data_IF_280497357099
#
_entry.id   IF_280497357099
#
_cell.length_a   1.000
_cell.length_b   1.000
_cell.length_c   1.000
_cell.angle_alpha   90.00
_cell.angle_beta   90.00
_cell.angle_gamma   90.00
#
_symmetry.space_group_name_H-M   'P 1'
#
loop_
_entity.id
_entity.type
_entity.pdbx_description
1 polymer ?
#
# COMPACT_ATOMS: atom_id res chain seq x y z
N UNK A 1 11.15 11.66 6.72
CA UNK A 1 11.94 10.31 6.64
C UNK A 1 12.21 10.28 5.24
N UNK A 2 13.32 9.72 5.16
CA UNK A 2 14.21 9.58 3.84
C UNK A 2 14.23 7.74 3.85
N UNK A 3 12.97 7.16 3.69
CA UNK A 3 13.17 5.63 3.67
C UNK A 3 12.41 5.38 1.96
N UNK A 4 12.78 5.82 1.08
CA UNK A 4 12.48 5.34 -0.25
C UNK A 4 11.01 6.10 -0.03
N UNK A 5 10.06 6.47 -0.17
CA UNK A 5 8.53 7.15 -0.05
C UNK A 5 8.70 7.72 -1.76
N UNK A 6 9.26 9.09 -2.02
CA UNK A 6 8.99 9.34 -3.28
C UNK A 6 9.37 8.80 -4.35
N UNK A 7 10.95 8.07 -4.28
CA UNK A 7 10.92 7.20 -5.03
C UNK A 7 9.79 6.05 -5.51
N UNK A 8 9.30 5.53 -4.82
CA UNK A 8 8.26 4.65 -4.71
C UNK A 8 7.17 5.43 -5.43
N UNK A 9 6.79 5.84 -5.10
CA UNK A 9 5.35 7.12 -5.77
C UNK A 9 5.88 7.39 -6.88
N UNK A 10 7.44 7.62 -7.65
CA UNK A 10 7.17 7.91 -8.72
C UNK A 10 7.39 6.95 -9.40
N UNK A 11 7.82 5.41 -8.82
CA UNK A 11 7.52 4.08 -9.75
C UNK A 11 6.32 3.59 -9.81
N UNK A 12 5.51 3.74 -9.34
CA UNK A 12 4.08 3.82 -8.74
C UNK A 12 3.39 4.53 -9.89
N UNK A 13 3.46 6.28 -10.57
CA UNK A 13 3.19 6.73 -11.27
C UNK A 13 3.51 6.38 -12.56
N UNK A 14 4.78 6.29 -13.14
CA UNK A 14 5.32 5.46 -13.68
C UNK A 14 4.82 4.04 -14.88
N UNK A 15 3.79 3.34 -13.77
CA UNK A 15 3.19 2.60 -14.02
C UNK A 15 1.71 2.45 -14.34
N UNK A 16 1.35 4.02 -14.07
CA UNK A 16 0.15 4.46 -14.46
C UNK A 16 -0.92 4.62 -13.34
N UNK A 17 -0.54 4.34 -12.17
CA UNK A 17 -0.95 4.89 -10.78
C UNK A 17 -1.49 6.65 -10.60
N UNK A 18 -1.62 6.78 -9.95
CA UNK A 18 -2.02 8.02 -9.67
C UNK A 18 -1.82 8.83 -7.70
N UNK A 19 -1.30 9.84 -7.85
CA UNK A 19 -1.25 10.72 -6.36
C UNK A 19 -2.47 11.00 -5.95
N UNK A 20 -2.31 11.26 -5.14
CA UNK A 20 -3.77 11.82 -4.35
C UNK A 20 -2.90 12.70 -3.16
N UNK A 21 -1.94 12.52 -2.76
CA UNK A 21 -1.59 13.48 -1.79
C UNK A 21 0.09 12.92 -1.28
N UNK A 22 0.92 14.19 -1.27
CA UNK A 22 2.21 13.96 -0.35
C UNK A 22 2.24 14.69 1.07
N UNK A 23 3.44 14.36 1.76
CA UNK A 23 3.16 14.89 3.03
C UNK A 23 1.97 15.01 4.05
N UNK A 24 1.43 15.91 3.39
CA UNK A 24 -0.01 15.53 4.18
C UNK A 24 -0.89 15.32 3.92
N UNK A 25 -1.78 14.55 4.37
CA UNK A 25 -2.84 13.73 3.66
C UNK A 25 -3.93 13.83 4.60
N UNK A 26 -5.14 14.34 3.85
CA UNK A 26 -6.34 14.58 4.95
C UNK A 26 -7.16 13.25 5.10
N UNK A 27 -7.55 12.83 5.85
CA UNK A 27 -8.70 11.59 5.64
C UNK A 27 -9.98 12.05 6.43
N UNK A 28 -11.24 11.76 5.88
CA UNK A 28 -12.66 11.86 6.63
C UNK A 28 -13.04 10.36 6.70
N UNK A 29 -13.71 10.04 7.44
CA UNK A 29 -14.72 9.07 8.03
C UNK A 29 -16.12 9.64 6.89
N UNK A 30 -16.95 8.82 5.97
CA UNK A 30 -17.83 8.83 5.41
C UNK A 30 -18.67 7.69 6.31
N UNK A 31 -19.90 8.27 6.81
CA UNK A 31 -20.85 7.64 7.74
C UNK A 31 -20.74 6.46 8.62
N UNK A 32 -18.82 6.77 9.21
CA UNK A 32 -18.22 5.49 10.04
C UNK A 32 -18.05 4.51 9.31
N UNK A 33 -18.16 4.41 7.65
CA UNK A 33 -17.57 3.01 7.37
C UNK A 33 -16.69 3.11 6.45
N UNK A 34 -16.43 4.00 5.77
CA UNK A 34 -15.48 4.13 4.53
C UNK A 34 -14.85 5.51 5.02
N UNK A 35 -12.97 5.37 4.69
CA UNK A 35 -11.72 6.13 5.08
C UNK A 35 -11.93 6.92 3.12
N UNK A 36 -12.05 8.69 3.38
CA UNK A 36 -11.80 9.42 2.36
C UNK A 36 -10.20 10.02 2.63
N UNK A 37 -9.44 9.70 1.14
CA UNK A 37 -8.18 10.45 1.41
C UNK A 37 -8.45 11.42 0.26
N UNK A 38 -7.99 12.43 1.10
CA UNK A 38 -7.70 13.94 -0.34
C UNK A 38 -6.52 14.77 0.34
N UNK A 39 -5.62 15.54 -0.71
CA UNK A 39 -4.54 16.34 -0.28
C UNK A 39 -5.18 17.76 -0.08
N UNK A 40 -4.27 18.67 1.30
CA UNK A 40 -4.54 19.79 1.37
C UNK A 40 -4.33 21.25 -0.27
N UNK A 41 -5.30 21.92 -0.39
CA UNK A 41 -5.54 23.01 -1.42
C UNK A 41 -3.56 23.50 -1.76
N UNK A 42 -2.86 23.81 -0.86
CA UNK A 42 -1.44 24.46 -0.93
C UNK A 42 -0.42 23.63 -1.65
N UNK A 43 -1.07 21.81 -1.29
CA UNK A 43 0.05 21.03 -1.68
C UNK A 43 0.08 19.98 -2.56
N UNK A 44 -1.30 20.17 -3.36
CA UNK A 44 -2.23 19.87 -4.31
C UNK A 44 -1.46 19.24 -5.57
N UNK A 45 -1.30 18.49 -5.93
CA UNK A 45 -0.68 17.85 -7.25
C UNK A 45 1.15 18.16 -6.98
N UNK A 46 1.60 18.73 -5.26
CA UNK A 46 3.19 18.92 -5.53
C UNK A 46 3.60 17.66 -4.69
N UNK A 47 4.82 17.19 -5.07
CA UNK A 47 5.46 16.32 -4.41
C UNK A 47 7.21 16.99 -4.24
N UNK A 48 7.65 16.64 -3.16
CA UNK A 48 9.22 16.53 -2.87
C UNK A 48 9.82 15.44 -3.18
N UNK A 49 10.61 15.54 -4.11
CA UNK A 49 11.69 14.47 -4.68
C UNK A 49 13.29 14.99 -4.35
N UNK A 50 13.93 14.35 -3.57
CA UNK A 50 15.07 14.29 -2.58
C UNK A 50 16.18 14.88 -3.69
N UNK A 51 16.98 15.71 -3.75
CA UNK A 51 17.80 16.21 -4.57
C UNK A 51 17.24 16.46 -5.90
N UNK A 52 16.24 16.71 -5.84
CA UNK A 52 15.26 17.45 -7.33
C UNK A 52 14.44 18.93 -7.11
N UNK A 53 13.86 18.89 -5.64
CA UNK A 53 13.13 19.80 -4.87
C UNK A 53 11.52 19.50 -5.25
N UNK A 54 10.51 20.30 -5.22
CA UNK A 54 9.42 20.11 -5.51
C UNK A 54 8.86 20.00 -6.63
N UNK A 55 7.78 18.88 -7.27
CA UNK A 55 7.60 18.83 -8.28
C UNK A 55 5.88 19.35 -8.82
N UNK A 56 5.24 19.46 -9.73
CA UNK A 56 4.16 19.38 -9.72
C UNK A 56 4.21 18.03 -10.77
N UNK A 57 3.23 17.14 -9.96
CA UNK A 57 3.03 15.87 -10.93
C UNK A 57 2.16 15.68 -12.15
N UNK A 58 1.30 16.51 -11.74
CA UNK A 58 0.37 16.61 -12.99
C UNK A 58 0.94 17.32 -14.04
N UNK A 59 1.57 18.35 -14.32
CA UNK A 59 2.50 19.05 -15.24
C UNK A 59 3.60 18.03 -15.98
N UNK A 60 4.34 17.14 -15.19
CA UNK A 60 4.85 16.21 -15.67
C UNK A 60 4.51 14.93 -15.88
N UNK A 61 3.62 14.48 -15.48
CA UNK A 61 2.73 12.69 -15.84
C UNK A 61 1.52 12.75 -16.06
N UNK A 62 1.54 14.20 -16.50
CA UNK A 62 0.12 14.44 -16.93
C UNK A 62 -1.23 13.71 -16.20
N UNK A 63 -2.59 14.32 -16.34
CA UNK A 63 -3.75 14.68 -15.54
C UNK A 63 -3.99 12.84 -14.96
N UNK A 64 -3.76 12.32 -15.72
CA UNK A 64 -3.77 10.74 -15.38
C UNK A 64 -3.45 10.25 -13.82
N UNK A 65 -2.13 11.09 -13.45
CA UNK A 65 -1.17 10.85 -12.67
C UNK A 65 -1.80 11.46 -11.13
N UNK A 66 -2.76 12.33 -11.36
CA UNK A 66 -3.56 12.67 -10.23
C UNK A 66 -4.58 12.14 -10.05
N UNK A 67 -5.23 12.02 -8.54
CA UNK A 67 -6.81 12.11 -8.53
C UNK A 67 -6.55 13.06 -6.88
N UNK A 68 -7.92 13.96 -6.93
CA UNK A 68 -9.02 15.01 -6.03
C UNK A 68 -8.90 13.81 -4.87
N UNK A 69 -9.31 12.61 -4.11
CA UNK A 69 -9.89 12.27 -3.22
C UNK A 69 -9.86 10.32 -4.18
N UNK A 70 -9.43 9.81 -3.20
CA UNK A 70 -9.36 8.16 -2.90
C UNK A 70 -9.81 7.82 -1.81
N UNK A 71 -10.68 6.40 -2.03
CA UNK A 71 -11.38 5.63 -0.66
C UNK A 71 -10.29 4.89 -0.20
N UNK A 72 -9.18 4.82 1.45
CA UNK A 72 -8.52 4.23 1.51
C UNK A 72 -8.71 2.58 1.64
N UNK A 73 -8.17 1.96 1.44
CA UNK A 73 -8.41 0.90 1.26
C UNK A 73 -7.68 -0.46 1.95
N UNK A 74 -6.26 -0.20 1.94
CA UNK A 74 -4.92 -0.74 2.76
C UNK A 74 -3.59 0.50 3.28
N UNK A 75 -3.16 0.48 4.02
CA UNK A 75 -2.30 1.00 4.66
C UNK A 75 -0.71 0.19 4.11
N UNK A 76 0.49 0.57 3.66
CA UNK A 76 1.39 0.12 3.96
C UNK A 76 2.56 1.05 4.55
N UNK A 77 3.50 0.12 5.37
CA UNK A 77 4.48 1.03 6.12
C UNK A 77 5.40 -0.01 6.01
N UNK A 78 6.43 1.39 5.30
CA UNK A 78 7.42 1.16 4.82
C UNK A 78 8.29 1.34 6.16
N UNK A 79 9.26 -0.25 6.59
CA UNK A 79 10.00 -0.17 7.77
C UNK A 79 11.74 -0.84 7.01
N UNK A 80 12.53 -0.19 8.14
CA UNK A 80 14.21 -0.79 7.71
C UNK A 80 14.00 -1.98 8.05
N UNK A 81 14.80 -3.06 7.04
CA UNK A 81 15.15 -4.52 7.16
C UNK A 81 15.34 -4.93 8.65
N UNK A 82 16.07 -4.06 9.29
CA UNK A 82 16.67 -4.49 10.49
C UNK A 82 15.88 -4.60 11.38
N UNK A 83 15.17 -3.44 11.34
CA UNK A 83 13.25 -2.76 12.42
C UNK A 83 12.32 -4.22 12.12
N UNK A 84 12.60 -4.98 11.27
CA UNK A 84 11.49 -6.27 11.06
C UNK A 84 12.29 -7.12 12.33
N UNK A 85 11.65 -7.28 13.36
CA UNK A 85 11.38 -8.34 14.23
C UNK A 85 10.93 -9.61 13.58
N UNK A 86 11.02 -10.78 13.56
CA UNK A 86 10.51 -12.17 12.69
C UNK A 86 9.55 -11.72 12.07
N UNK A 87 9.55 -11.03 10.67
CA UNK A 87 8.29 -10.53 9.73
C UNK A 87 7.38 -12.28 9.68
N UNK A 88 6.54 -12.34 10.52
CA UNK A 88 5.62 -13.38 9.91
C UNK A 88 5.59 -13.96 8.52
N UNK A 89 6.46 -15.22 8.04
CA UNK A 89 6.76 -15.34 6.92
C UNK A 89 5.40 -16.13 5.97
N UNK A 90 4.47 -15.74 6.47
CA UNK A 90 3.24 -17.22 6.19
C UNK A 90 1.91 -15.97 5.68
N UNK A 91 2.18 -14.98 6.20
CA UNK A 91 1.13 -13.95 4.87
C UNK A 91 -0.41 -14.49 5.94
N UNK A 92 -0.92 -15.69 6.54
CA UNK A 92 -2.01 -15.76 7.03
C UNK A 92 -2.71 -14.68 7.64
N UNK A 93 -2.09 -14.27 8.92
CA UNK A 93 -2.53 -13.11 9.68
C UNK A 93 -2.62 -12.12 9.19
N UNK A 94 -4.04 -11.37 9.02
CA UNK A 94 -4.19 -9.60 8.49
C UNK A 94 -4.16 -8.98 9.54
N UNK A 95 -2.94 -7.95 9.42
CA UNK A 95 -2.67 -6.61 10.16
C UNK A 95 -3.81 -5.58 10.14
N UNK A 96 -3.99 -5.20 11.07
CA UNK A 96 -4.79 -3.72 11.14
C UNK A 96 -4.17 -2.51 11.33
N UNK A 97 -4.80 -1.27 11.00
CA UNK A 97 -4.02 0.21 10.90
C UNK A 97 -5.53 0.72 11.61
N UNK A 98 -5.35 1.47 12.67
CA UNK A 98 -6.75 2.21 13.33
C UNK A 98 -6.79 3.69 12.54
N UNK A 99 -7.62 3.68 11.74
CA UNK A 99 -8.06 5.47 11.67
C UNK A 99 -9.43 6.23 11.99
N UNK A 100 -8.98 7.04 12.51
CA UNK A 100 -10.53 7.18 13.26
C UNK A 100 -11.41 6.44 13.57
N UNK A 101 -11.03 5.42 14.08
CA UNK A 101 -11.93 4.21 14.79
C UNK A 101 -12.15 3.21 13.58
N UNK A 102 -11.65 3.24 12.32
CA UNK A 102 -11.69 2.12 12.08
C UNK A 102 -10.62 1.45 11.32
N UNK A 103 -11.11 -0.21 11.29
CA UNK A 103 -9.48 -0.83 10.83
C UNK A 103 -9.30 -1.11 9.55
N UNK A 104 -8.15 -0.66 9.00
CA UNK A 104 -7.93 -0.55 7.89
C UNK A 104 -6.84 -1.89 7.40
N UNK A 105 -6.80 -2.97 6.82
CA UNK A 105 -5.94 -3.58 6.21
C UNK A 105 -4.51 -3.47 6.36
N UNK A 106 -3.67 -3.90 6.60
CA UNK A 106 -2.56 -3.53 6.84
C UNK A 106 -0.74 -4.10 6.69
N UNK A 107 -0.13 -3.95 5.99
CA UNK A 107 0.99 -4.28 5.46
C UNK A 107 2.25 -3.78 5.39
N UNK A 108 3.44 -4.37 6.40
CA UNK A 108 4.46 -3.92 6.60
C UNK A 108 5.55 -4.56 5.29
N UNK A 109 6.08 -3.49 4.65
CA UNK A 109 7.05 -3.92 3.78
C UNK A 109 8.56 -3.58 4.30
N UNK A 110 9.79 -4.56 4.06
CA UNK A 110 10.97 -3.85 4.82
C UNK A 110 11.44 -3.41 3.01
N UNK A 111 12.03 -2.67 3.63
CA UNK A 111 12.88 -1.38 2.76
C UNK A 111 14.53 -2.04 3.16
N UNK A 112 15.16 -2.31 1.48
CA UNK A 112 16.45 -2.87 1.28
C UNK A 112 17.27 -2.23 -0.18
N UNK A 113 18.43 -1.44 -0.35
CA UNK A 113 18.72 -1.37 -1.42
C UNK A 113 18.56 -2.96 -2.33
N UNK A 114 18.26 -2.39 -3.55
CA UNK A 114 18.08 -3.84 -4.47
C UNK A 114 16.37 -4.27 -5.23
N UNK A 115 15.65 -3.49 -3.72
CA UNK A 115 14.24 -4.32 -3.48
C UNK A 115 13.50 -3.19 -4.38
N UNK A 116 12.39 -3.57 -5.68
CA UNK A 116 11.41 -2.75 -6.06
C UNK A 116 10.76 -2.41 -5.08
N UNK A 117 10.42 -1.26 -4.33
CA UNK A 117 9.35 -1.18 -3.45
C UNK A 117 7.95 -0.89 -3.94
N UNK A 118 7.89 -0.35 -4.74
CA UNK A 118 6.55 0.36 -5.80
C UNK A 118 6.07 -1.07 -6.24
N UNK A 119 6.70 -2.16 -6.82
CA UNK A 119 6.34 -3.92 -7.37
C UNK A 119 5.82 -4.61 -6.11
N UNK A 120 6.16 -4.30 -5.25
CA UNK A 120 5.80 -5.28 -3.49
C UNK A 120 4.85 -4.43 -3.09
N UNK A 121 4.57 -2.93 -3.64
CA UNK A 121 3.08 -1.76 -3.05
C UNK A 121 2.17 -2.41 -3.99
N UNK A 122 2.63 -2.38 -5.06
CA UNK A 122 1.44 -2.68 -6.20
C UNK A 122 0.71 -4.13 -6.18
N UNK A 123 1.75 -5.17 -5.51
CA UNK A 123 1.07 -6.93 -5.37
C UNK A 123 0.34 -6.28 -4.06
N UNK A 124 1.02 -5.69 -3.10
CA UNK A 124 0.06 -5.86 -1.77
C UNK A 124 -1.35 -5.58 -2.09
N UNK A 125 -1.40 -4.34 -2.70
CA UNK A 125 -2.57 -3.36 -3.00
C UNK A 125 -3.73 -3.94 -3.87
N UNK A 126 -2.94 -5.34 -4.69
CA UNK A 126 -3.58 -5.99 -6.03
C UNK A 126 -4.53 -7.35 -4.82
N UNK A 127 -3.33 -7.77 -4.10
CA UNK A 127 -3.68 -9.17 -3.44
C UNK A 127 -4.34 -8.70 -2.47
N UNK A 128 -4.78 -7.42 -1.54
CA UNK A 128 -6.08 -7.01 -0.56
C UNK A 128 -7.19 -6.48 -1.66
N UNK A 129 -7.09 -6.29 -3.10
CA UNK A 129 -8.10 -6.01 -3.91
C UNK A 129 -9.17 -7.25 -3.76
N UNK A 130 -7.89 -8.50 -4.56
CA UNK A 130 -8.74 -9.85 -4.37
C UNK A 130 -8.99 -10.50 -3.02
N UNK A 131 -9.09 -10.25 -1.74
CA UNK A 131 -9.16 -10.56 -1.14
C UNK A 131 -10.75 -9.75 -0.69
N UNK A 132 -10.78 -8.71 -0.83
CA UNK A 132 -12.03 -7.88 -0.90
C UNK A 132 -13.30 -8.36 -1.20
N UNK A 133 -12.59 -9.30 -2.65
CA UNK A 133 -13.40 -9.95 -3.58
C UNK A 133 -13.96 -11.60 -2.85
N UNK A 134 -13.60 -11.68 -1.98
CA UNK A 134 -13.17 -13.01 -1.26
C UNK A 134 -12.12 -14.26 -1.89
N UNK A 135 -11.03 -13.87 -2.40
CA UNK A 135 -10.67 -15.05 -2.85
C UNK A 135 -9.17 -14.29 -1.76
N UNK A 136 -8.59 -15.42 -1.50
CA UNK A 136 -7.65 -15.56 -0.13
C UNK A 136 -6.49 -16.46 -1.01
N UNK A 137 -5.36 -16.24 -1.63
CA UNK A 137 -4.33 -16.77 -2.27
C UNK A 137 -3.70 -17.92 -1.30
N UNK A 138 -3.39 -17.51 -0.30
CA UNK A 138 -2.96 -17.60 0.98
C UNK A 138 -3.97 -18.95 1.85
N UNK A 139 -5.17 -18.61 2.47
CA UNK A 139 -5.92 -19.89 2.36
C UNK A 139 -6.12 -21.03 1.36
N UNK A 140 -6.62 -20.72 0.28
CA UNK A 140 -6.48 -21.56 -0.70
C UNK A 140 -4.97 -22.78 -0.90
N UNK A 141 -3.63 -21.65 -0.37
CA UNK A 141 -2.68 -22.92 -0.80
C UNK A 141 -2.60 -23.67 0.52
N UNK A 142 -2.82 -22.90 1.60
CA UNK A 142 -2.80 -24.09 2.84
C UNK A 142 -3.73 -24.88 2.78
N UNK A 143 -5.17 -24.74 2.43
CA UNK A 143 -6.33 -25.61 1.86
C UNK A 143 -5.27 -26.97 1.19
N UNK A 144 -4.92 -26.79 -0.02
CA UNK A 144 -4.09 -27.49 -0.87
C UNK A 144 -3.52 -28.09 0.10
N UNK A 145 -2.13 -27.35 0.96
CA UNK A 145 -0.83 -28.15 1.04
C UNK A 145 -2.15 -29.39 2.75
N UNK A 146 -2.44 -28.84 3.28
CA UNK A 146 -3.23 -29.84 4.04
C UNK A 146 -4.14 -30.69 3.57
N UNK A 147 -4.58 -30.86 2.67
CA UNK A 147 -5.33 -32.13 1.88
C UNK A 147 -4.27 -32.87 1.30
N UNK A 148 -2.98 -32.34 1.36
CA UNK A 148 -1.90 -33.28 0.66
C UNK A 148 -0.70 -34.07 1.44
N UNK A 149 -1.08 -33.57 3.03
CA UNK A 149 -0.46 -34.36 3.97
C UNK A 149 -1.76 -35.11 4.97
N UNK A 150 -2.58 -34.94 4.72
CA UNK A 150 -3.68 -36.23 4.93
C UNK A 150 -3.49 -37.50 4.37
N UNK A 151 -3.16 -38.68 5.62
CA UNK A 151 -2.18 -39.99 4.98
C UNK A 151 -3.61 -40.69 4.16
N UNK A 152 -3.69 -41.08 3.11
CA UNK A 152 -4.29 -42.40 2.33
C UNK A 152 -4.57 -43.05 3.49
N UNK A 153 -6.11 -42.75 3.89
CA UNK A 153 -6.36 -44.23 4.64
C UNK A 153 -6.56 -45.18 3.69
N UNK A 154 -5.87 -45.75 3.57
CA UNK A 154 -5.60 -47.41 3.06
C UNK A 154 -6.55 -48.52 4.11
#
# INVERSE_FOLDING_TARGET
SGIGKSECVLGLIERGYSLVADDVTRITSLEGRELMATAPELTRNHMEVRGIGIINVANIFGIGSIRIEKRLDLVVTLKEWQELEAVDRIGLDQEFYEILGLQVPHVTIPVRPGRDIARLIEVAAMDQKLKGLGQNSALEFNTKLLNLMEPRST
#
